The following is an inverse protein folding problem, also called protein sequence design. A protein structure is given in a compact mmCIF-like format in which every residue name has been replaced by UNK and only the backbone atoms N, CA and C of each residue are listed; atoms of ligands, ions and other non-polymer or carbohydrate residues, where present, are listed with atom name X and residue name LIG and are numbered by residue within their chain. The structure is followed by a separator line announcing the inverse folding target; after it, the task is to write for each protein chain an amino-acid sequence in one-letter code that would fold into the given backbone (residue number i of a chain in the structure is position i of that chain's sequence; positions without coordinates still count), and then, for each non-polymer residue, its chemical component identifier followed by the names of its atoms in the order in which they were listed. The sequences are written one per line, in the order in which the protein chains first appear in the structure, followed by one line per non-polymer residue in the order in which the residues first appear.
data_IF_933723964954
#
_entry.id   IF_933723964954
#
_cell.length_a   1.000
_cell.length_b   1.000
_cell.length_c   1.000
_cell.angle_alpha   90.00
_cell.angle_beta   90.00
_cell.angle_gamma   90.00
#
_symmetry.space_group_name_H-M   'P 1'
#
loop_
_entity.id
_entity.type
_entity.pdbx_description
1 polymer ?
#
# COMPACT_ATOMS: atom_id res chain seq x y z
N UNK A 1 1.04 24.68 0.50
CA UNK A 1 0.88 24.22 2.07
C UNK A 1 1.07 22.84 2.21
N UNK A 2 2.57 22.01 2.82
CA UNK A 2 2.95 21.01 2.56
C UNK A 2 3.60 20.13 4.13
N UNK A 3 2.89 20.16 4.58
CA UNK A 3 3.53 19.29 5.94
C UNK A 3 4.44 18.06 5.93
N UNK A 4 4.43 17.47 5.00
CA UNK A 4 5.60 16.37 4.80
C UNK A 4 6.15 15.96 3.32
N UNK A 5 5.91 15.11 2.39
CA UNK A 5 5.95 15.35 1.05
C UNK A 5 5.61 15.91 0.10
N UNK A 6 6.26 16.18 -0.80
CA UNK A 6 5.42 17.10 -2.45
C UNK A 6 5.09 15.72 -2.97
N UNK A 7 3.65 15.54 -3.73
CA UNK A 7 2.99 15.05 -4.58
C UNK A 7 2.28 13.99 -3.74
N UNK A 8 1.49 13.85 -2.60
CA UNK A 8 0.92 13.45 -1.97
C UNK A 8 0.66 12.08 -2.04
N UNK A 9 0.10 11.04 -1.21
CA UNK A 9 -0.14 9.75 -0.74
C UNK A 9 0.40 8.97 -2.72
N UNK A 10 -0.18 9.15 -3.67
CA UNK A 10 -0.21 8.20 -4.68
C UNK A 10 0.88 8.55 -5.19
N UNK A 11 2.07 9.46 -4.51
CA UNK A 11 3.48 9.97 -5.22
C UNK A 11 4.00 8.80 -4.19
N UNK A 12 4.31 9.52 -3.02
CA UNK A 12 4.89 8.68 -2.33
C UNK A 12 4.60 7.34 -1.46
N UNK A 13 3.13 7.22 -1.39
CA UNK A 13 2.76 6.13 -0.32
C UNK A 13 2.17 5.32 -0.64
N UNK A 14 1.71 5.31 -2.59
CA UNK A 14 0.42 5.34 -2.82
C UNK A 14 1.06 4.07 -4.40
N UNK A 15 0.40 5.09 -5.09
CA UNK A 15 0.81 4.25 -6.80
C UNK A 15 2.01 3.98 -7.11
N UNK A 16 2.88 5.12 -7.03
CA UNK A 16 4.00 5.15 -7.66
C UNK A 16 5.08 4.02 -6.91
N UNK A 17 5.25 3.99 -5.88
CA UNK A 17 6.43 3.17 -5.23
C UNK A 17 5.51 1.89 -4.78
N UNK A 18 4.30 1.38 -5.29
CA UNK A 18 3.41 0.06 -5.58
C UNK A 18 3.54 -0.57 -6.50
N UNK A 19 3.77 0.58 -7.68
CA UNK A 19 3.83 -0.11 -8.91
C UNK A 19 5.79 -0.40 -9.05
N UNK A 20 6.45 0.22 -8.81
CA UNK A 20 8.10 0.18 -8.51
C UNK A 20 8.23 -1.27 -7.90
N UNK A 21 7.77 -1.34 -6.83
CA UNK A 21 7.76 -3.29 -6.21
C UNK A 21 7.75 -4.15 -7.03
N UNK A 22 5.78 -3.93 -7.85
CA UNK A 22 5.22 -4.57 -8.86
C UNK A 22 6.09 -5.05 -10.11
N UNK A 23 6.69 -4.11 -10.30
CA UNK A 23 7.47 -4.46 -11.71
C UNK A 23 8.59 -4.67 -10.76
N UNK A 24 9.36 -4.92 -10.19
CA UNK A 24 10.88 -5.58 -9.22
C UNK A 24 10.11 -6.54 -8.56
N UNK A 25 8.76 -7.50 -8.40
CA UNK A 25 8.40 -9.06 -8.04
C UNK A 25 7.97 -9.44 -9.96
N UNK A 26 7.63 -8.55 -10.99
CA UNK A 26 7.61 -9.12 -11.88
C UNK A 26 8.96 -9.65 -12.78
N UNK A 27 9.97 -8.76 -12.64
CA UNK A 27 11.70 -9.05 -12.97
C UNK A 27 12.00 -10.32 -12.34
N UNK A 28 11.60 -10.45 -11.08
CA UNK A 28 12.25 -11.27 -10.15
C UNK A 28 11.05 -12.74 -10.92
N UNK A 29 10.38 -12.63 -10.70
CA UNK A 29 9.26 -13.71 -11.86
C UNK A 29 9.78 -14.01 -12.76
N UNK A 30 10.17 -13.38 -14.00
CA UNK A 30 10.48 -13.53 -15.03
C UNK A 30 12.11 -14.34 -14.98
N UNK A 31 12.79 -13.66 -13.99
CA UNK A 31 13.85 -14.73 -13.52
C UNK A 31 14.02 -16.33 -12.90
N UNK A 32 13.06 -16.18 -12.05
CA UNK A 32 12.57 -17.77 -11.64
C UNK A 32 12.12 -18.25 -12.96
N UNK A 33 11.59 -17.63 -14.16
CA UNK A 33 11.32 -18.62 -15.02
C UNK A 33 11.64 -18.45 -16.16
N UNK A 34 12.67 -18.08 -16.38
CA UNK A 34 13.96 -17.84 -17.47
C UNK A 34 13.90 -18.53 -18.75
N UNK A 35 13.69 -19.94 -18.02
CA UNK A 35 13.36 -20.99 -19.24
C UNK A 35 12.39 -20.84 -20.46
N UNK A 36 11.16 -20.10 -19.85
CA UNK A 36 9.70 -20.08 -20.71
C UNK A 36 10.03 -19.30 -21.83
N UNK A 37 11.23 -18.28 -21.24
CA UNK A 37 11.75 -17.34 -22.39
C UNK A 37 12.66 -17.38 -22.99
N UNK A 38 13.33 -18.60 -22.96
CA UNK A 38 14.27 -18.76 -23.85
C UNK A 38 15.71 -18.68 -23.27
N UNK A 39 15.94 -18.50 -21.67
CA UNK A 39 16.68 -17.83 -21.42
C UNK A 39 17.70 -18.71 -20.21
N UNK A 40 18.80 -19.45 -19.76
CA UNK A 40 19.12 -19.84 -18.71
C UNK A 40 20.14 -19.04 -18.04
N UNK A 41 20.18 -19.52 -16.65
CA UNK A 41 20.40 -18.67 -15.13
C UNK A 41 21.05 -19.46 -14.64
N UNK A 42 22.69 -19.34 -14.65
CA UNK A 42 23.30 -20.12 -13.41
C UNK A 42 22.96 -19.86 -12.30
N UNK A 43 23.02 -20.39 -11.93
CA UNK A 43 23.28 -20.41 -10.27
C UNK A 43 21.83 -20.31 -9.58
N UNK A 44 21.47 -19.65 -8.42
CA UNK A 44 20.38 -19.35 -7.55
C UNK A 44 19.83 -17.81 -7.90
N UNK A 45 18.62 -17.75 -8.16
CA UNK A 45 17.91 -16.50 -8.40
C UNK A 45 17.26 -16.00 -6.78
N UNK A 46 17.89 -14.82 -6.11
CA UNK A 46 17.36 -14.29 -4.91
C UNK A 46 17.05 -13.26 -4.81
N UNK A 47 15.65 -13.00 -4.59
CA UNK A 47 15.67 -11.68 -3.94
C UNK A 47 15.61 -10.88 -2.84
N UNK A 48 16.19 -9.69 -2.98
CA UNK A 48 16.60 -8.92 -1.93
C UNK A 48 15.95 -7.89 -1.10
N UNK A 49 15.00 -8.17 -0.42
CA UNK A 49 13.97 -7.16 -0.10
C UNK A 49 13.91 -6.12 0.00
N UNK A 50 15.47 -5.46 0.95
CA UNK A 50 15.87 -4.11 0.99
C UNK A 50 16.00 -3.62 0.00
N UNK A 51 16.67 -4.15 -0.97
CA UNK A 51 16.82 -3.40 -2.26
C UNK A 51 15.46 -3.21 -3.12
N UNK A 52 14.92 -4.19 -2.90
CA UNK A 52 14.09 -3.98 -3.76
C UNK A 52 12.68 -2.18 -3.11
N UNK A 53 12.60 -2.58 -1.72
CA UNK A 53 12.19 -1.37 -0.96
C UNK A 53 13.20 -0.20 -1.58
N UNK A 54 14.23 -0.18 -1.19
CA UNK A 54 15.09 0.85 -1.45
C UNK A 54 14.64 1.42 -2.83
N UNK A 55 14.72 0.74 -3.87
CA UNK A 55 14.34 1.15 -5.40
C UNK A 55 13.12 1.81 -5.46
N UNK A 56 12.02 1.30 -4.72
CA UNK A 56 10.69 1.80 -4.45
C UNK A 56 10.79 3.42 -3.96
N UNK A 57 11.37 3.10 -3.12
CA UNK A 57 11.26 4.16 -2.43
C UNK A 57 12.60 5.95 -3.04
N UNK A 58 13.49 4.98 -3.78
CA UNK A 58 14.54 5.93 -4.58
C UNK A 58 13.22 6.71 -5.74
N UNK A 59 12.03 5.59 -6.51
CA UNK A 59 12.15 5.97 -7.53
C UNK A 59 10.64 7.16 -6.85
N UNK A 60 10.05 6.70 -6.14
CA UNK A 60 9.26 7.81 -5.20
C UNK A 60 9.77 9.35 -4.66
N UNK A 61 10.98 9.28 -4.52
CA UNK A 61 11.89 10.69 -4.22
C UNK A 61 12.25 11.11 -5.57
N UNK A 62 12.83 10.83 -6.06
CA UNK A 62 12.76 11.38 -7.80
C UNK A 62 11.96 12.02 -8.49
N UNK A 63 10.05 11.65 -8.40
CA UNK A 63 9.31 11.72 -9.04
C UNK A 63 9.03 13.61 -7.49
N UNK A 64 9.11 13.13 -6.58
CA UNK A 64 8.82 14.12 -5.49
C UNK A 64 9.56 15.18 -5.65
N UNK A 65 10.83 15.13 -5.97
CA UNK A 65 11.96 16.01 -6.45
C UNK A 65 11.55 16.69 -7.85
N UNK A 66 11.03 16.02 -8.88
CA UNK A 66 10.01 16.67 -10.25
C UNK A 66 9.56 17.57 -9.48
N UNK A 67 8.31 17.40 -8.44
CA UNK A 67 7.50 18.15 -8.15
C UNK A 67 7.74 19.52 -7.89
N UNK A 68 8.71 19.45 -6.84
CA UNK A 68 9.83 20.75 -5.95
C UNK A 68 10.22 21.13 -7.07
N UNK A 69 10.94 20.70 -8.05
CA UNK A 69 11.24 21.59 -9.34
C UNK A 69 10.17 22.67 -10.55
N UNK A 70 9.44 21.71 -10.54
CA UNK A 70 7.84 22.37 -11.03
C UNK A 70 7.61 23.79 -10.41
N UNK A 71 7.78 23.04 -9.09
CA UNK A 71 6.98 24.41 -8.43
C UNK A 71 8.05 25.39 -8.17
N UNK A 72 9.08 25.22 -8.34
CA UNK A 72 10.06 26.68 -8.38
C UNK A 72 10.10 26.93 -9.80
N UNK A 73 10.25 26.26 -10.77
CA UNK A 73 9.95 27.09 -12.32
C UNK A 73 9.37 27.35 -12.65
N UNK A 74 7.37 27.15 -11.93
CA UNK A 74 6.61 28.40 -11.93
C UNK A 74 6.34 29.22 -11.16
N UNK A 75 7.11 29.41 -10.21
CA UNK A 75 7.34 30.52 -8.74
C UNK A 75 6.11 30.41 -8.01
N UNK A 76 5.78 28.97 -7.99
CA UNK A 76 4.73 29.04 -6.92
C UNK A 76 5.46 28.71 -5.62
N UNK A 77 5.15 29.39 -4.44
CA UNK A 77 5.80 29.24 -3.12
C UNK A 77 5.21 28.15 -2.82
N UNK A 78 6.27 27.31 -2.17
CA UNK A 78 6.27 26.41 -1.04
C UNK A 78 6.30 26.93 0.28
N UNK A 79 5.30 26.69 1.32
CA UNK A 79 5.28 26.93 2.63
C UNK A 79 4.90 25.49 3.24
N UNK A 80 6.29 25.12 3.89
CA UNK A 80 6.17 23.86 4.91
C UNK A 80 5.65 24.11 6.21
N UNK A 81 4.95 23.22 7.18
CA UNK A 81 4.01 23.30 7.64
C UNK A 81 2.75 22.43 7.46
N UNK A 82 2.17 22.63 9.09
CA UNK A 82 0.69 21.70 8.74
C UNK A 82 -0.18 23.25 8.98
N UNK A 83 -1.62 23.16 7.67
CA UNK A 83 -2.24 23.65 7.81
C UNK A 83 -3.59 23.38 8.37
N UNK A 84 -4.62 24.86 9.00
CA UNK A 84 -5.60 24.78 10.09
C UNK A 84 -5.93 25.70 9.08
N UNK A 85 -7.68 25.87 8.49
CA UNK A 85 -8.19 26.63 7.84
C UNK A 85 -9.00 27.29 9.08
N UNK A 86 -9.26 28.34 9.09
CA UNK A 86 -9.73 29.64 10.27
C UNK A 86 -11.02 30.15 9.13
N UNK A 87 -11.24 31.15 10.38
CA UNK A 87 -12.49 32.04 9.55
C UNK A 87 -11.69 32.80 8.66
N UNK A 88 -13.15 33.66 7.75
CA UNK A 88 -12.04 34.85 6.70
C UNK A 88 -11.49 34.37 5.99
N UNK A 89 -11.14 33.42 5.35
CA UNK A 89 -9.81 32.86 4.75
C UNK A 89 -8.56 32.95 5.33
N UNK A 90 -8.72 33.17 6.82
CA UNK A 90 -7.32 32.65 7.70
C UNK A 90 -6.82 31.08 7.08
N UNK A 91 -5.57 31.18 6.83
CA UNK A 91 -5.01 29.75 7.26
C UNK A 91 -3.94 30.23 8.00
N UNK A 92 -3.83 29.42 9.53
CA UNK A 92 -3.06 29.22 9.81
C UNK A 92 -2.27 28.06 9.35
N UNK A 93 -0.40 28.36 9.73
CA UNK A 93 0.32 26.99 9.30
C UNK A 93 1.29 26.84 10.75
N UNK A 94 1.42 26.17 11.24
CA UNK A 94 2.58 25.66 12.05
C UNK A 94 3.67 24.91 11.38
N UNK A 95 4.88 25.73 12.06
CA UNK A 95 6.28 24.85 10.84
C UNK A 95 6.61 24.09 11.59
N UNK A 96 6.59 22.81 11.01
CA UNK A 96 6.69 21.32 11.50
C UNK A 96 8.46 21.39 12.72
N UNK A 97 9.19 22.01 11.96
CA UNK A 97 10.59 22.27 12.71
C UNK A 97 10.41 23.11 14.06
N UNK A 98 10.44 24.19 14.19
CA UNK A 98 9.92 25.34 15.20
C UNK A 98 9.14 25.67 15.77
N UNK A 99 7.72 24.76 15.67
CA UNK A 99 6.31 25.27 15.98
C UNK A 99 5.85 26.46 15.64
N UNK A 100 6.32 27.63 15.10
CA UNK A 100 5.95 29.03 15.05
C UNK A 100 4.45 28.86 14.05
N UNK A 101 3.86 29.35 14.29
CA UNK A 101 2.76 29.77 13.74
C UNK A 101 2.22 31.28 12.36
N UNK A 102 2.48 30.89 11.34
CA UNK A 102 2.21 32.27 10.52
C UNK A 102 1.06 32.19 9.94
N UNK A 103 0.30 33.07 9.99
CA UNK A 103 -1.10 33.27 9.30
C UNK A 103 -1.11 33.76 7.88
N UNK A 104 -1.90 32.85 7.11
CA UNK A 104 -1.71 33.74 5.48
C UNK A 104 -3.30 33.54 5.11
N UNK A 105 -3.50 34.46 4.15
CA UNK A 105 -4.68 34.93 3.45
C UNK A 105 -4.63 34.57 2.30
N UNK A 106 -5.49 34.14 1.56
CA UNK A 106 -5.47 33.56 -0.20
C UNK A 106 -7.67 34.17 -0.62
N UNK A 107 -7.19 34.37 -1.52
CA UNK A 107 -8.71 35.06 -2.52
C UNK A 107 -9.50 33.32 -2.91
N UNK A 108 -8.49 32.21 -2.76
CA UNK A 108 -9.18 31.06 -3.00
C UNK A 108 -8.26 29.78 -2.32
N UNK A 109 -8.96 28.89 -1.91
CA UNK A 109 -8.16 27.99 -1.12
C UNK A 109 -8.73 26.64 -2.09
N UNK A 110 -8.36 26.30 -2.10
CA UNK A 110 -7.99 24.52 -2.35
C UNK A 110 -7.69 23.59 -1.29
N UNK A 111 -8.95 22.97 -0.69
CA UNK A 111 -8.26 21.56 0.24
C UNK A 111 -7.75 20.79 -0.45
N UNK A 112 -6.69 20.34 -0.28
CA UNK A 112 -6.17 19.17 -1.00
C UNK A 112 -5.37 18.09 0.00
N UNK A 113 -6.23 17.52 0.88
CA UNK A 113 -5.99 17.39 2.75
C UNK A 113 -5.09 15.74 2.66
N UNK A 114 -5.61 15.33 1.21
CA UNK A 114 -5.25 13.79 1.78
C UNK A 114 -6.26 12.98 2.52
N UNK A 115 -5.65 11.67 2.53
CA UNK A 115 -6.45 10.86 3.20
C UNK A 115 -5.75 9.64 4.44
N UNK A 116 -6.50 9.38 5.26
CA UNK A 116 -5.93 8.30 6.36
C UNK A 116 -6.60 6.97 5.61
N UNK A 117 -5.84 5.83 6.23
CA UNK A 117 -6.18 4.47 6.10
C UNK A 117 -7.58 4.28 7.19
N UNK A 118 -8.22 3.55 6.72
CA UNK A 118 -9.59 3.88 8.24
C UNK A 118 -8.51 2.13 8.82
N UNK A 119 -9.20 2.56 9.98
CA UNK A 119 -8.73 1.39 11.09
C UNK A 119 -9.97 0.93 11.41
N UNK A 120 -9.94 -1.17 11.22
CA UNK A 120 -11.36 -1.63 11.65
C UNK A 120 -11.24 -1.48 12.96
N UNK A 121 -12.72 -1.42 13.89
CA UNK A 121 -11.86 -1.55 15.49
C UNK A 121 -11.78 -2.96 16.04
N UNK A 122 -12.03 -4.23 14.97
CA UNK A 122 -11.51 -5.86 15.86
C UNK A 122 -10.28 -5.73 15.47
N UNK A 123 -9.38 -4.74 14.78
CA UNK A 123 -8.35 -5.01 14.19
C UNK A 123 -7.39 -3.50 13.97
N UNK A 124 -7.26 -2.68 15.01
CA UNK A 124 -6.97 -1.74 15.15
C UNK A 124 -4.82 -1.55 14.48
N UNK A 125 -4.99 -0.69 13.68
CA UNK A 125 -3.02 -0.75 13.33
C UNK A 125 -2.65 -0.44 14.64
N UNK A 126 -1.40 -1.41 14.51
CA UNK A 126 -0.51 -1.24 15.24
C UNK A 126 0.58 -0.71 14.75
N UNK A 127 1.18 -1.11 13.82
CA UNK A 127 1.74 -1.00 12.49
C UNK A 127 3.13 -2.25 12.85
N UNK A 128 2.83 -2.78 13.38
CA UNK A 128 3.88 -4.09 13.52
C UNK A 128 3.07 -5.66 13.45
N UNK A 129 2.37 -6.23 13.40
CA UNK A 129 1.50 -7.40 13.55
C UNK A 129 0.46 -6.72 12.48
N UNK A 130 -0.66 -5.68 12.79
CA UNK A 130 -1.55 -4.96 12.14
C UNK A 130 -1.22 -4.04 11.52
N UNK A 131 -0.69 -4.07 10.55
CA UNK A 131 -0.21 -2.85 9.14
C UNK A 131 -1.04 -2.79 8.45
N UNK A 132 -0.82 -1.13 7.44
CA UNK A 132 -1.26 -0.10 6.90
C UNK A 132 -0.24 -0.37 5.46
N UNK A 133 -0.68 -0.15 4.23
CA UNK A 133 -0.24 0.26 3.03
C UNK A 133 1.31 0.79 3.48
N UNK A 134 1.55 1.62 4.75
CA UNK A 134 2.62 2.26 4.96
C UNK A 134 3.73 1.52 5.25
N UNK A 135 3.67 0.65 6.44
CA UNK A 135 3.91 -0.75 6.41
C UNK A 135 4.98 -1.58 5.36
N UNK A 136 3.59 -1.94 4.74
CA UNK A 136 3.47 -3.04 3.29
C UNK A 136 4.01 -2.51 2.22
N UNK A 137 4.69 -0.90 2.07
CA UNK A 137 5.65 -0.36 1.09
C UNK A 137 7.07 -0.78 1.73
N UNK A 138 7.37 -0.79 2.73
CA UNK A 138 8.59 -0.58 3.18
C UNK A 138 8.70 -2.12 4.30
N UNK A 139 8.82 -3.20 3.82
CA UNK A 139 9.17 -4.19 4.84
C UNK A 139 10.28 -4.77 5.27
N UNK A 140 11.07 -4.84 6.05
CA UNK A 140 12.34 -4.90 6.96
C UNK A 140 12.48 -6.22 6.15
N UNK A 141 11.63 -7.32 6.16
CA UNK A 141 11.35 -8.61 6.14
C UNK A 141 10.13 -9.19 5.69
N UNK A 142 9.92 -9.97 4.76
CA UNK A 142 9.11 -10.84 4.36
C UNK A 142 8.48 -11.81 5.11
N UNK A 143 6.84 -11.84 5.91
CA UNK A 143 6.48 -12.81 6.37
C UNK A 143 6.80 -14.15 6.42
N UNK A 144 6.35 -15.01 6.71
CA UNK A 144 6.34 -16.19 6.32
C UNK A 144 4.42 -16.64 5.58
N UNK A 145 3.48 -15.98 6.31
CA UNK A 145 2.15 -15.48 6.15
C UNK A 145 2.05 -14.80 6.10
N UNK A 146 0.77 -13.73 5.01
CA UNK A 146 -0.05 -12.99 5.33
C UNK A 146 -1.40 -12.88 5.13
N UNK A 147 -2.12 -12.43 5.76
CA UNK A 147 -3.53 -12.28 5.52
C UNK A 147 -3.86 -10.58 5.47
N UNK A 148 -4.50 -10.45 4.18
CA UNK A 148 -4.80 -9.27 3.86
C UNK A 148 -6.44 -8.63 3.58
N UNK A 149 -7.02 -8.27 4.53
CA UNK A 149 -8.39 -7.59 4.46
C UNK A 149 -8.72 -6.64 3.42
N UNK A 150 -9.54 -6.98 2.78
CA UNK A 150 -10.08 -6.23 1.64
C UNK A 150 -9.19 -6.22 0.43
N UNK A 151 -10.01 -6.56 -0.49
CA UNK A 151 -9.86 -6.75 -1.70
C UNK A 151 -9.64 -5.60 -2.64
N UNK A 152 -9.87 -4.56 -2.39
CA UNK A 152 -9.80 -3.30 -3.59
C UNK A 152 -8.53 -2.98 -4.25
N UNK A 153 -7.93 -2.50 -4.77
CA UNK A 153 -7.00 -1.99 -5.66
C UNK A 153 -5.64 -2.26 -4.77
N UNK A 154 -5.33 -1.52 -3.75
CA UNK A 154 -4.44 -1.57 -3.04
C UNK A 154 -4.12 -2.98 -2.16
N UNK A 155 -5.31 -3.76 -1.53
CA UNK A 155 -5.35 -5.07 -1.14
C UNK A 155 -4.96 -6.25 -2.34
N UNK A 156 -5.42 -6.08 -3.10
CA UNK A 156 -5.11 -6.88 -4.38
C UNK A 156 -3.60 -7.17 -5.14
N UNK A 157 -3.13 -5.60 -5.00
CA UNK A 157 -1.96 -5.13 -5.66
C UNK A 157 -0.41 -5.75 -4.59
N UNK A 158 -0.97 -5.65 -2.97
CA UNK A 158 -0.12 -6.30 -2.18
C UNK A 158 -0.42 -7.48 -2.03
N UNK A 159 -1.83 -8.20 -1.88
CA UNK A 159 -1.67 -9.45 -1.73
C UNK A 159 -0.46 -10.20 -3.01
N UNK A 160 -0.61 -9.99 -4.28
CA UNK A 160 0.34 -10.05 -5.27
C UNK A 160 1.71 -9.99 -5.45
N UNK A 161 1.95 -8.41 -4.72
CA UNK A 161 3.58 -8.37 -4.51
C UNK A 161 4.28 -9.43 -3.67
N UNK A 162 3.45 -9.82 -2.46
CA UNK A 162 4.06 -10.49 -1.57
C UNK A 162 4.10 -12.18 -1.86
N UNK A 163 2.67 -12.74 -2.31
CA UNK A 163 3.61 -13.87 -2.98
C UNK A 163 3.85 -13.84 -4.30
N UNK A 164 4.48 -13.11 -5.03
CA UNK A 164 5.22 -12.81 -5.80
C UNK A 164 6.58 -12.81 -5.18
N UNK A 165 7.01 -12.28 -4.28
CA UNK A 165 7.91 -12.42 -3.50
C UNK A 165 8.34 -13.26 -2.66
N UNK A 166 7.45 -14.45 -2.44
CA UNK A 166 7.66 -15.79 -2.03
C UNK A 166 7.60 -15.45 -0.48
N UNK A 167 6.28 -15.08 -0.56
CA UNK A 167 5.52 -15.30 1.00
C UNK A 167 5.23 -16.65 0.87
N UNK A 168 5.27 -17.74 1.58
CA UNK A 168 4.41 -19.23 1.37
C UNK A 168 2.93 -19.17 1.44
N UNK A 169 2.25 -18.67 2.58
CA UNK A 169 0.94 -18.61 2.33
C UNK A 169 0.30 -17.05 2.52
N UNK A 170 -0.42 -16.28 1.61
CA UNK A 170 -1.02 -15.47 1.53
C UNK A 170 -2.80 -15.70 1.48
N UNK A 171 -3.64 -14.96 2.55
CA UNK A 171 -5.08 -15.04 2.22
C UNK A 171 -5.25 -13.56 1.38
N UNK A 172 -6.10 -13.19 0.73
CA UNK A 172 -6.66 -12.34 0.55
C UNK A 172 -8.84 -12.50 0.86
N UNK A 173 -8.80 -12.06 1.88
CA UNK A 173 -10.22 -12.12 2.76
C UNK A 173 -11.18 -11.08 2.23
N UNK A 174 -12.37 -11.08 1.36
CA UNK A 174 -13.55 -10.11 1.05
C UNK A 174 -14.60 -10.16 1.67
N UNK A 175 -15.22 -9.21 2.33
CA UNK A 175 -16.51 -9.18 2.58
C UNK A 175 -17.72 -9.37 1.51
N UNK A 176 -17.37 -8.85 0.71
CA UNK A 176 -18.39 -8.93 -0.68
C UNK A 176 -17.93 -10.53 -1.43
N UNK A 177 -18.98 -10.78 -2.34
CA UNK A 177 -19.23 -12.07 -3.28
C UNK A 177 -17.78 -12.31 -4.00
N UNK A 178 -17.06 -10.62 -4.56
CA UNK A 178 -15.95 -10.93 -5.66
C UNK A 178 -14.84 -10.40 -4.77
N UNK A 179 -13.38 -10.06 -5.60
CA UNK A 179 -12.61 -9.31 -5.17
C UNK A 179 -12.65 -8.27 -6.37
N UNK A 180 -12.00 -7.04 -6.25
CA UNK A 180 -12.49 -5.81 -6.65
C UNK A 180 -13.88 -5.31 -7.32
N UNK A 181 -14.55 -5.46 -6.05
CA UNK A 181 -15.86 -5.35 -6.67
C UNK A 181 -16.36 -4.06 -7.07
N UNK A 182 -15.97 -2.88 -7.62
CA UNK A 182 -15.92 -2.03 -8.13
C UNK A 182 -15.60 -2.15 -9.83
N UNK A 183 -15.09 -2.99 -10.10
CA UNK A 183 -14.72 -3.31 -11.61
C UNK A 183 -15.29 -4.25 -12.13
N UNK A 184 -15.64 -4.28 -13.94
CA UNK A 184 -16.49 -5.38 -14.05
C UNK A 184 -16.38 -6.82 -13.86
N UNK A 185 -17.27 -7.80 -14.21
CA UNK A 185 -17.29 -9.11 -13.65
C UNK A 185 -16.28 -9.74 -14.45
N UNK A 186 -16.05 -9.61 -15.45
CA UNK A 186 -15.53 -10.52 -16.62
C UNK A 186 -13.59 -9.99 -16.55
N UNK A 187 -13.42 -8.62 -15.86
CA UNK A 187 -11.92 -8.64 -15.17
C UNK A 187 -12.02 -9.37 -13.74
N UNK A 188 -12.85 -8.56 -12.59
CA UNK A 188 -12.88 -9.48 -11.35
C UNK A 188 -12.76 -10.98 -11.40
N UNK A 189 -13.43 -11.85 -12.54
CA UNK A 189 -13.15 -13.21 -12.74
C UNK A 189 -11.85 -13.68 -13.12
N UNK A 190 -11.63 -12.78 -13.72
CA UNK A 190 -10.09 -12.94 -14.44
C UNK A 190 -8.88 -12.80 -13.51
N UNK A 191 -9.19 -11.79 -12.37
CA UNK A 191 -7.75 -11.40 -11.69
C UNK A 191 -7.95 -12.74 -10.36
N UNK A 192 -9.46 -13.26 -10.40
CA UNK A 192 -9.73 -14.18 -9.25
C UNK A 192 -9.02 -15.59 -9.63
N UNK A 193 -9.33 -15.85 -11.06
CA UNK A 193 -8.54 -17.06 -11.32
C UNK A 193 -6.95 -16.79 -11.06
N UNK A 194 -6.57 -15.65 -11.63
CA UNK A 194 -4.59 -15.70 -11.68
C UNK A 194 -4.70 -15.84 -10.28
N UNK A 195 -5.04 -14.76 -9.61
CA UNK A 195 -4.37 -15.41 -7.74
C UNK A 195 -4.58 -15.81 -7.64
N UNK A 196 -5.71 -17.01 -7.62
CA UNK A 196 -5.46 -18.17 -7.10
C UNK A 196 -4.48 -19.10 -8.01
N UNK A 197 -4.37 -19.25 -9.33
CA UNK A 197 -3.42 -19.89 -9.98
C UNK A 197 -1.51 -19.57 -9.34
N UNK A 198 -2.09 -18.29 -8.94
CA UNK A 198 -0.64 -17.77 -8.10
C UNK A 198 -0.07 -17.88 -6.89
N UNK A 199 -1.58 -18.87 -6.05
CA UNK A 199 -1.00 -19.38 -4.50
C UNK A 199 -1.89 -18.75 -3.84
N UNK A 200 -2.26 -17.14 -4.21
CA UNK A 200 -3.58 -16.62 -2.92
C UNK A 200 -4.66 -17.13 -2.57
N UNK A 201 -5.01 -17.32 -1.65
CA UNK A 201 -6.32 -17.57 -1.21
C UNK A 201 -7.16 -17.28 -0.86
N UNK A 202 -7.56 -16.96 -1.89
CA UNK A 202 -9.09 -15.52 -1.76
C UNK A 202 -9.99 -15.96 -1.38
N UNK A 203 -10.85 -15.64 0.02
CA UNK A 203 -11.82 -15.32 0.20
C UNK A 203 -12.89 -14.96 -0.09
N UNK A 204 -14.13 -14.99 -0.72
CA UNK A 204 -15.06 -14.03 -0.65
C UNK A 204 -16.01 -14.20 -0.15
N UNK A 205 -17.41 -13.47 0.24
CA UNK A 205 -18.01 -13.59 0.90
C UNK A 205 -17.91 -13.77 2.12
N UNK A 206 -16.49 -13.22 3.11
CA UNK A 206 -15.66 -14.03 4.13
C UNK A 206 -15.17 -12.39 4.67
N UNK A 207 -15.70 -13.14 5.99
CA UNK A 207 -15.99 -11.43 7.23
C UNK A 207 -14.65 -11.67 8.42
N UNK A 208 -14.40 -11.34 8.40
CA UNK A 208 -13.48 -11.30 9.39
C UNK A 208 -13.87 -10.46 11.03
N UNK A 209 -13.90 -11.52 11.98
CA UNK A 209 -14.64 -10.74 12.90
C UNK A 209 -13.92 -10.39 14.17
N UNK A 210 -12.44 -10.84 14.52
CA UNK A 210 -11.66 -10.71 15.13
C UNK A 210 -10.06 -10.97 14.35
N UNK A 211 -9.21 -10.35 15.46
CA UNK A 211 -7.95 -10.50 15.09
C UNK A 211 -6.48 -11.22 16.36
N UNK A 212 -6.46 -11.79 16.78
CA UNK A 212 -6.13 -12.04 17.94
C UNK A 212 -4.48 -11.99 17.72
N UNK A 213 -3.97 -11.08 18.09
CA UNK A 213 -2.20 -10.49 18.14
C UNK A 213 -1.32 -11.14 19.14
N UNK A 214 -2.05 -11.60 20.02
CA UNK A 214 -1.71 -12.21 21.46
C UNK A 214 -0.40 -13.22 21.64
N UNK A 215 -0.68 -14.08 20.28
CA UNK A 215 0.66 -15.22 20.16
C UNK A 215 1.80 -14.76 19.33
N UNK A 216 2.69 -15.65 18.91
CA UNK A 216 3.67 -15.46 18.05
C UNK A 216 2.75 -15.03 16.78
N UNK A 217 2.08 -15.31 15.80
CA UNK A 217 1.37 -15.16 15.04
C UNK A 217 0.08 -14.80 15.09
N UNK A 218 -0.46 -13.59 14.36
CA UNK A 218 -1.91 -13.76 14.50
C UNK A 218 -2.98 -14.56 13.59
N UNK A 219 -4.28 -14.55 14.93
CA UNK A 219 -5.28 -15.41 14.68
C UNK A 219 -6.52 -14.82 13.94
N UNK A 220 -6.71 -15.10 12.93
CA UNK A 220 -7.88 -14.57 12.21
C UNK A 220 -9.41 -15.36 12.57
N UNK A 221 -10.32 -14.55 13.11
CA UNK A 221 -12.23 -15.75 13.49
C UNK A 221 -12.36 -14.98 11.79
N UNK A 222 -12.69 -15.61 11.21
CA UNK A 222 -13.54 -15.63 9.75
C UNK A 222 -14.64 -15.84 9.50
N UNK A 223 -15.89 -15.54 9.27
CA UNK A 223 -17.24 -16.12 9.09
C UNK A 223 -17.27 -15.91 7.57
N UNK A 224 -17.44 -17.46 6.94
CA UNK A 224 -17.30 -17.70 5.65
C UNK A 224 -19.10 -18.23 5.64
N UNK A 225 -19.68 -18.34 3.92
CA UNK A 225 -21.14 -18.66 3.97
C UNK A 225 -20.69 -20.37 4.73
N UNK A 226 -19.46 -21.42 4.67
CA UNK A 226 -19.93 -22.23 5.48
C UNK A 226 -19.62 -22.71 7.03
N UNK A 227 -19.53 -21.27 7.48
CA UNK A 227 -18.90 -21.08 8.61
C UNK A 227 -18.39 -20.58 9.14
N UNK A 228 -17.68 -20.57 10.83
CA UNK A 228 -16.48 -19.62 11.59
C UNK A 228 -15.38 -20.18 11.10
N UNK A 229 -14.18 -19.48 10.34
CA UNK A 229 -12.85 -20.27 9.78
C UNK A 229 -11.85 -20.01 10.51
N UNK A 230 -10.89 -20.24 11.42
CA UNK A 230 -9.78 -20.03 12.20
C UNK A 230 -8.89 -20.01 11.15
N UNK A 231 -8.04 -18.80 10.82
CA UNK A 231 -6.62 -19.15 10.00
C UNK A 231 -5.40 -18.27 10.67
N UNK A 232 -4.38 -18.41 10.69
CA UNK A 232 -2.90 -17.96 11.54
C UNK A 232 -2.06 -17.70 10.55
#
# INVERSE_FOLDING_TARGET
IEKAELGGVCLNWGCIPTKALLKSAQAYNYALHAANYGFEIEGTVKADIAKVVERSRGVSAKMSKGVEFLLKKNKITLIKGEATLCENKVVNVTNVDDSTVTKYTADHIILAVGSRPNSLPFAPIDGEKIISYRQALVPDKLPKSLAVIGSGAIGSEFAFFYRSMGVETVYLIEYLDRILPLEDDDVCAQISRSFRKAGIKVMTSAQVQNVDTTGENCKLTVQTKKGVEEIE
#
